data_IF_626820709375
#
_entry.id   IF_626820709375
#
_cell.length_a   1.000
_cell.length_b   1.000
_cell.length_c   1.000
_cell.angle_alpha   90.00
_cell.angle_beta   90.00
_cell.angle_gamma   90.00
#
_symmetry.space_group_name_H-M   'P 1'
#
loop_
_entity.id
_entity.type
_entity.pdbx_description
1 polymer ?
#
# COMPACT_ATOMS: atom_id res chain seq x y z
N UNK A 1 16.59 -13.31 3.92
CA UNK A 1 16.50 -12.15 3.03
C UNK A 1 15.57 -11.04 4.17
N UNK A 2 14.77 -11.73 4.69
CA UNK A 2 14.40 -11.05 5.94
C UNK A 2 14.87 -10.39 7.01
N UNK A 3 16.10 -10.79 7.26
CA UNK A 3 16.71 -10.46 8.23
C UNK A 3 17.86 -9.13 8.02
N UNK A 4 18.08 -9.31 6.33
CA UNK A 4 18.53 -8.41 5.77
C UNK A 4 17.42 -7.34 5.72
N UNK A 5 16.27 -7.80 5.07
CA UNK A 5 15.17 -6.48 4.90
C UNK A 5 15.07 -5.35 5.85
N UNK A 6 15.03 -6.42 7.23
CA UNK A 6 14.52 -5.47 8.20
C UNK A 6 15.88 -4.83 9.21
N UNK A 7 16.99 -5.62 9.11
CA UNK A 7 18.15 -4.53 9.58
C UNK A 7 18.20 -3.14 8.36
N UNK A 8 18.26 -3.15 6.95
CA UNK A 8 18.25 -2.03 6.06
C UNK A 8 16.90 -1.01 6.31
N UNK A 9 15.52 -1.54 6.91
CA UNK A 9 14.46 -0.99 7.43
C UNK A 9 14.87 -0.22 8.47
N UNK A 10 15.28 -0.29 9.32
CA UNK A 10 15.83 -0.09 10.54
C UNK A 10 16.77 1.09 10.44
N UNK A 11 18.16 0.78 9.31
CA UNK A 11 19.06 1.57 8.72
C UNK A 11 18.86 3.07 8.47
N UNK A 12 17.55 3.03 7.31
CA UNK A 12 17.45 3.61 6.76
C UNK A 12 16.43 5.03 7.06
N UNK A 13 15.79 4.30 8.14
CA UNK A 13 15.42 5.55 9.14
C UNK A 13 16.60 6.89 9.28
N UNK A 14 15.68 8.36 9.18
CA UNK A 14 13.71 8.70 9.09
C UNK A 14 13.55 8.47 7.09
N UNK A 15 14.49 8.00 5.99
CA UNK A 15 13.75 7.84 4.81
C UNK A 15 12.23 6.93 4.74
N UNK A 16 11.48 7.47 5.06
CA UNK A 16 10.24 6.85 5.04
C UNK A 16 9.62 6.27 3.44
N UNK A 17 10.05 7.04 2.75
CA UNK A 17 9.78 6.54 1.32
C UNK A 17 10.39 5.33 1.15
N UNK A 18 11.53 5.39 1.34
CA UNK A 18 12.75 4.18 1.08
C UNK A 18 12.00 3.12 1.73
N UNK A 19 11.74 3.03 3.14
CA UNK A 19 11.13 2.06 3.79
C UNK A 19 9.97 1.57 3.09
N UNK A 20 9.03 2.25 3.09
CA UNK A 20 8.01 1.64 2.07
C UNK A 20 8.17 0.87 1.08
N UNK A 21 8.65 1.87 0.44
CA UNK A 21 9.33 1.07 -1.08
C UNK A 21 9.84 -0.67 -1.21
N UNK A 22 10.85 -0.77 0.08
CA UNK A 22 11.39 -1.81 0.27
C UNK A 22 10.29 -3.06 0.68
N UNK A 23 9.40 -2.33 1.82
CA UNK A 23 8.29 -3.38 2.27
C UNK A 23 7.09 -3.82 1.19
N UNK A 24 7.02 -2.89 0.06
CA UNK A 24 6.46 -3.27 -0.84
C UNK A 24 6.79 -4.29 -1.81
N UNK A 25 8.49 -3.81 -1.66
CA UNK A 25 9.02 -5.22 -3.31
C UNK A 25 9.20 -6.60 -2.21
N UNK A 26 9.32 -6.32 -0.85
CA UNK A 26 9.88 -7.65 -0.52
C UNK A 26 8.90 -8.17 0.57
N UNK A 27 7.66 -7.55 0.98
CA UNK A 27 7.49 -8.33 2.16
C UNK A 27 7.65 -8.07 3.23
N UNK A 28 8.47 -7.40 3.67
CA UNK A 28 9.10 -7.59 5.09
C UNK A 28 9.61 -5.83 5.21
N UNK A 29 9.94 -5.41 6.68
CA UNK A 29 9.91 -6.46 7.88
C UNK A 29 8.03 -6.63 7.96
N UNK A 30 7.94 -7.55 8.57
CA UNK A 30 6.30 -8.23 9.24
C UNK A 30 6.16 -7.43 10.23
N UNK A 31 5.32 -6.79 9.41
CA UNK A 31 4.53 -5.91 10.66
C UNK A 31 3.38 -5.85 11.10
N UNK A 32 3.40 -6.17 12.44
CA UNK A 32 2.00 -6.26 12.93
C UNK A 32 0.60 -5.60 12.35
N UNK A 33 -0.54 -6.53 12.15
CA UNK A 33 -2.06 -5.98 12.12
C UNK A 33 -2.24 -4.50 12.73
N UNK A 34 -3.14 -3.65 11.89
CA UNK A 34 -3.55 -2.76 12.97
C UNK A 34 -4.71 -3.08 13.79
N UNK A 35 -4.34 -2.70 15.77
CA UNK A 35 -5.39 -3.18 16.56
C UNK A 35 -6.65 -2.24 15.89
N UNK A 36 -6.53 -0.96 16.19
CA UNK A 36 -7.73 -0.36 15.46
C UNK A 36 -7.49 1.18 14.25
N UNK A 37 -8.14 0.03 13.73
CA UNK A 37 -8.42 0.35 12.24
C UNK A 37 -9.56 1.49 12.13
N UNK A 38 -9.65 2.88 11.99
CA UNK A 38 -9.94 3.95 11.56
C UNK A 38 -10.07 4.14 10.53
N UNK A 39 -9.76 4.07 9.51
CA UNK A 39 -9.82 4.10 7.68
C UNK A 39 -11.33 4.12 7.45
N UNK A 40 -11.69 3.11 7.86
CA UNK A 40 -13.68 3.16 7.45
C UNK A 40 -12.96 1.79 6.04
N UNK A 41 -11.84 1.45 5.75
CA UNK A 41 -12.16 0.41 5.01
C UNK A 41 -11.12 1.29 3.79
N UNK A 42 -10.18 2.32 4.89
CA UNK A 42 -9.32 2.67 3.19
C UNK A 42 -7.92 2.17 3.38
N UNK A 43 -7.57 1.62 4.35
CA UNK A 43 -6.44 1.09 5.04
C UNK A 43 -6.68 -0.51 5.15
N UNK A 44 -6.15 -1.19 4.41
CA UNK A 44 -6.62 -2.76 5.68
C UNK A 44 -5.58 -3.06 6.03
N UNK A 45 -6.37 -3.91 7.56
CA UNK A 45 -5.79 -3.70 8.92
C UNK A 45 -4.86 -5.06 8.62
N UNK A 46 -4.56 -6.25 7.57
CA UNK A 46 -3.42 -6.94 7.55
C UNK A 46 -2.52 -6.77 6.81
N UNK A 47 -2.92 -6.08 5.52
CA UNK A 47 -2.25 -5.83 4.04
C UNK A 47 -1.60 -4.51 4.55
N UNK A 48 -1.85 -3.47 5.35
CA UNK A 48 -1.37 -2.46 5.62
C UNK A 48 -1.86 -1.16 4.19
N UNK A 49 -0.54 -0.31 4.10
CA UNK A 49 -0.55 0.46 3.01
C UNK A 49 0.24 0.01 1.86
N UNK A 50 -0.02 -0.10 0.93
CA UNK A 50 0.40 -0.95 0.04
C UNK A 50 0.57 0.10 -1.28
N UNK A 51 -0.55 0.92 -1.13
CA UNK A 51 -0.64 1.89 -2.45
C UNK A 51 -1.09 3.29 -2.37
N UNK A 52 -1.60 4.28 -2.60
CA UNK A 52 -2.29 5.34 -2.21
C UNK A 52 -3.35 5.51 -3.24
N UNK A 53 -4.82 5.56 -2.62
CA UNK A 53 -6.09 5.38 -3.16
C UNK A 53 -6.14 6.93 -4.27
N UNK A 54 -6.72 6.46 -5.45
CA UNK A 54 -6.80 7.83 -5.98
C UNK A 54 -7.45 9.19 -5.31
N UNK A 55 -7.28 10.37 -6.03
CA UNK A 55 -7.97 11.50 -4.94
C UNK A 55 -9.35 11.75 -5.30
N UNK A 56 -9.79 12.01 -4.16
CA UNK A 56 -11.39 12.50 -4.77
C UNK A 56 -11.66 13.82 -5.82
N UNK A 57 -10.97 14.38 -5.97
CA UNK A 57 -11.12 15.38 -7.23
C UNK A 57 -11.20 14.21 -8.25
N UNK A 58 -10.60 13.24 -8.89
CA UNK A 58 -10.66 12.14 -10.15
C UNK A 58 -11.99 11.89 -9.80
N UNK A 59 -12.75 11.11 -9.18
CA UNK A 59 -13.60 10.63 -8.66
C UNK A 59 -14.97 11.48 -9.28
N UNK A 60 -14.84 12.92 -8.88
CA UNK A 60 -15.84 13.89 -9.52
C UNK A 60 -15.96 14.24 -10.88
N UNK A 61 -14.63 14.80 -11.02
CA UNK A 61 -14.20 14.93 -12.33
C UNK A 61 -14.13 14.06 -13.82
N UNK A 62 -13.44 13.08 -13.26
CA UNK A 62 -13.01 12.06 -14.23
C UNK A 62 -13.52 10.59 -13.76
N UNK A 63 -15.11 10.20 -13.24
CA UNK A 63 -15.60 9.60 -13.18
C UNK A 63 -15.20 8.15 -13.79
N UNK A 64 -15.21 8.31 -14.86
CA UNK A 64 -15.44 7.01 -16.15
C UNK A 64 -13.90 6.61 -16.39
N UNK A 65 -13.29 7.58 -16.76
CA UNK A 65 -11.45 6.86 -16.60
C UNK A 65 -11.42 6.47 -15.36
N UNK A 66 -12.18 6.40 -14.12
CA UNK A 66 -11.25 6.21 -12.62
C UNK A 66 -12.05 4.73 -13.00
N UNK A 67 -13.51 4.71 -13.15
CA UNK A 67 -13.84 3.01 -13.14
C UNK A 67 -12.93 2.42 -14.21
N UNK A 68 -12.51 2.55 -15.16
CA UNK A 68 -11.54 2.05 -15.84
C UNK A 68 -10.20 1.53 -15.48
N UNK A 69 -9.50 2.67 -14.83
CA UNK A 69 -8.43 1.86 -14.14
C UNK A 69 -8.83 1.06 -12.59
N UNK A 70 -9.45 1.18 -12.09
CA UNK A 70 -9.71 0.15 -10.86
C UNK A 70 -9.81 -0.97 -11.25
N UNK A 71 -10.49 -1.31 -12.57
CA UNK A 71 -10.40 -2.51 -13.18
C UNK A 71 -9.56 -2.93 -13.78
N UNK A 72 -8.43 -2.38 -14.06
CA UNK A 72 -6.65 -2.52 -14.17
C UNK A 72 -6.30 -2.66 -13.27
N UNK A 73 -6.93 -2.39 -12.19
CA UNK A 73 -5.96 -2.58 -10.75
C UNK A 73 -6.39 -4.13 -10.47
N UNK A 74 -7.34 -4.58 -10.36
CA UNK A 74 -7.42 -5.96 -10.11
C UNK A 74 -7.95 -6.25 -8.56
N UNK A 75 -8.43 -5.11 -8.40
CA UNK A 75 -9.35 -4.97 -6.67
C UNK A 75 -9.95 -3.30 -6.57
N UNK A 76 -10.01 -3.17 -5.09
CA UNK A 76 -10.83 -1.94 -4.90
C UNK A 76 -10.14 -0.54 -4.73
N UNK A 77 -10.28 0.69 -5.14
CA UNK A 77 -8.98 1.54 -4.99
C UNK A 77 -9.06 2.04 -3.20
N UNK A 78 -8.35 0.90 -2.70
CA UNK A 78 -8.30 1.20 -1.14
C UNK A 78 -6.74 0.67 -1.06
N UNK A 79 -5.59 1.61 0.08
CA UNK A 79 -4.59 1.51 0.66
C UNK A 79 -3.90 -0.52 0.34
N UNK A 80 -4.70 -1.15 0.64
CA UNK A 80 -4.46 -2.46 0.77
C UNK A 80 -4.94 -3.83 -0.78
N UNK A 81 -4.72 -2.60 -2.02
CA UNK A 81 -4.89 -3.67 -3.16
C UNK A 81 -3.59 -3.05 -3.36
N UNK A 82 -2.98 -4.32 -3.70
CA UNK A 82 -1.64 -4.27 -4.15
C UNK A 82 -1.32 -4.09 -5.59
N UNK A 83 -0.11 -3.70 -6.02
CA UNK A 83 -0.03 -3.47 -7.41
C UNK A 83 0.44 -4.76 -8.07
N UNK A 84 0.61 -4.33 -8.93
CA UNK A 84 0.97 -5.61 -10.65
C UNK A 84 2.32 -6.34 -10.14
N UNK A 85 3.26 -5.21 -9.20
CA UNK A 85 4.64 -5.93 -9.11
C UNK A 85 5.17 -6.03 -7.45
N UNK A 86 3.97 -5.74 -7.00
CA UNK A 86 3.83 -6.42 -5.42
C UNK A 86 3.19 -8.09 -5.51
N UNK A 87 4.22 -9.07 -4.97
CA UNK A 87 3.86 -10.25 -4.99
C UNK A 87 3.65 -10.71 -3.81
N UNK A 88 3.50 -10.36 -2.83
CA UNK A 88 3.72 -10.55 -1.11
C UNK A 88 3.02 -10.54 -0.33
#
# INVERSE_FOLDING_TARGET
LERIITQKWIAIYPLGQEAWSEFRRTGYPKIYPIVNNLSNGKVSTTEQVRRVPFPASEYSGNMGEVEKAIKLLGGEDTGGTKLWWDKH
#
